data_IF_501047205781
#
_entry.id   IF_501047205781
#
_cell.length_a   1.000
_cell.length_b   1.000
_cell.length_c   1.000
_cell.angle_alpha   90.00
_cell.angle_beta   90.00
_cell.angle_gamma   90.00
#
_symmetry.space_group_name_H-M   'P 1'
#
loop_
_entity.id
_entity.type
_entity.pdbx_description
1 polymer ?
#
# COMPACT_ATOMS: atom_id res chain seq x y z
N UNK A 1 -1.86 -7.82 4.64
CA UNK A 1 -1.63 -6.75 5.13
C UNK A 1 -2.62 -5.70 5.31
N UNK A 2 -3.35 -5.28 3.94
CA UNK A 2 -4.22 -4.18 3.76
C UNK A 2 -5.43 -4.56 5.27
N UNK A 3 -6.18 -6.20 5.16
CA UNK A 3 -6.96 -5.89 6.06
C UNK A 3 -6.74 -5.65 7.62
N UNK A 4 -5.08 -5.73 7.76
CA UNK A 4 -4.56 -5.77 9.27
C UNK A 4 -5.01 -4.14 9.31
N UNK A 5 -4.72 -3.32 8.81
CA UNK A 5 -5.02 -1.97 8.95
C UNK A 5 -6.06 -1.43 9.76
N UNK A 6 -6.72 -1.05 10.27
CA UNK A 6 -7.49 -0.22 11.01
C UNK A 6 -7.47 1.11 11.25
N UNK A 7 -8.54 1.71 10.41
CA UNK A 7 -8.24 3.19 10.20
C UNK A 7 -7.54 3.58 9.10
N UNK A 8 -7.12 3.08 8.66
CA UNK A 8 -5.96 3.33 7.18
C UNK A 8 -6.72 3.25 5.98
N UNK A 9 -7.19 4.06 5.16
CA UNK A 9 -7.67 4.18 3.77
C UNK A 9 -6.38 3.89 3.11
N UNK A 10 -6.30 2.80 2.68
CA UNK A 10 -5.38 2.34 1.75
C UNK A 10 -5.49 2.08 0.65
N UNK A 11 -4.95 1.87 -0.50
CA UNK A 11 -5.09 1.18 -1.90
C UNK A 11 -3.53 0.39 -2.20
N UNK A 12 -4.06 -0.53 -3.31
CA UNK A 12 -2.66 -1.67 -3.45
C UNK A 12 -2.60 -0.89 -5.01
N UNK A 13 -1.32 -1.01 -5.28
CA UNK A 13 -0.91 -0.22 -6.62
C UNK A 13 -0.86 -1.66 -7.28
N UNK A 14 -0.47 -2.40 -7.44
CA UNK A 14 -1.00 -3.50 -8.58
C UNK A 14 -2.67 -3.58 -8.96
N UNK A 15 -3.15 -2.82 -9.96
CA UNK A 15 -4.29 -2.31 -10.41
C UNK A 15 -5.35 -3.32 -9.67
N UNK A 16 -6.48 -2.58 -9.49
CA UNK A 16 -7.77 -3.29 -8.98
C UNK A 16 -8.75 -2.64 -10.22
N UNK A 17 -8.60 -3.62 -11.45
CA UNK A 17 -9.57 -3.98 -12.04
C UNK A 17 -9.56 -5.41 -12.94
N UNK A 18 -10.95 -5.58 -12.48
CA UNK A 18 -11.44 -7.34 -12.79
C UNK A 18 -10.13 -8.33 -13.23
N UNK A 19 -10.87 -8.96 -12.62
CA UNK A 19 -9.98 -10.68 -12.51
C UNK A 19 -8.44 -11.16 -12.41
N UNK A 20 -7.91 -10.12 -13.05
CA UNK A 20 -6.29 -10.69 -13.05
C UNK A 20 -5.72 -9.23 -12.04
N UNK A 21 -4.05 -9.72 -11.93
CA UNK A 21 -3.04 -8.94 -11.16
C UNK A 21 -2.41 -8.28 -12.73
N UNK A 22 -3.23 -7.58 -12.59
CA UNK A 22 -2.83 -5.97 -13.52
C UNK A 22 -1.46 -4.84 -12.82
N UNK A 23 -0.45 -4.86 -13.44
CA UNK A 23 0.34 -3.91 -12.75
C UNK A 23 -0.15 -2.54 -13.42
N UNK A 24 0.00 -1.54 -12.84
CA UNK A 24 -0.32 -0.37 -12.75
C UNK A 24 0.41 0.27 -13.89
N UNK A 25 -0.20 0.86 -14.44
CA UNK A 25 0.51 1.66 -15.86
C UNK A 25 1.50 2.57 -15.41
N UNK A 26 1.29 3.34 -14.59
CA UNK A 26 2.53 4.24 -14.19
C UNK A 26 3.71 3.61 -13.62
N UNK A 27 3.80 2.48 -12.91
CA UNK A 27 4.62 1.56 -12.74
C UNK A 27 5.61 0.76 -13.37
N UNK A 28 4.98 0.47 -14.69
CA UNK A 28 5.45 -0.17 -16.18
C UNK A 28 6.00 0.81 -16.74
N UNK A 29 5.78 2.13 -16.82
CA UNK A 29 6.18 3.16 -17.52
C UNK A 29 7.47 3.63 -16.80
N UNK A 30 7.52 3.61 -15.27
CA UNK A 30 8.77 3.62 -14.28
C UNK A 30 9.61 2.63 -14.64
N UNK A 31 9.14 1.73 -15.32
CA UNK A 31 9.95 0.59 -15.57
C UNK A 31 10.77 -0.35 -14.50
N UNK A 32 9.25 -0.35 -13.30
CA UNK A 32 9.82 -0.85 -11.84
C UNK A 32 9.77 -2.42 -12.02
N UNK A 33 10.63 -3.26 -11.58
CA UNK A 33 10.38 -4.59 -11.26
C UNK A 33 8.89 -5.59 -11.24
N UNK A 34 8.76 -6.27 -11.74
CA UNK A 34 7.38 -7.00 -11.13
C UNK A 34 7.23 -7.21 -10.28
N UNK A 35 8.05 -7.82 -9.58
CA UNK A 35 8.06 -8.59 -8.33
C UNK A 35 7.89 -7.35 -6.87
N UNK A 36 8.61 -5.81 -7.57
CA UNK A 36 8.33 -4.84 -6.66
C UNK A 36 6.93 -4.45 -6.91
N UNK A 37 6.64 -4.29 -8.17
CA UNK A 37 5.12 -3.24 -8.57
C UNK A 37 4.14 -4.23 -7.63
N UNK A 38 3.73 -5.71 -7.59
CA UNK A 38 2.40 -6.48 -6.95
C UNK A 38 3.09 -6.06 -5.39
N UNK A 39 3.70 -5.68 -5.05
CA UNK A 39 3.91 -5.06 -3.21
C UNK A 39 3.51 -3.86 -3.07
N UNK A 40 3.27 -2.98 -4.10
CA UNK A 40 3.15 -1.60 -4.03
C UNK A 40 2.19 -1.20 -3.19
N UNK A 41 2.07 -0.41 -2.34
CA UNK A 41 0.93 0.26 -1.67
C UNK A 41 1.24 1.67 -1.74
N UNK A 42 0.06 2.40 -2.41
CA UNK A 42 -0.53 4.51 -2.10
C UNK A 42 -1.27 4.31 -0.91
N UNK A 43 0.03 5.52 -0.32
CA UNK A 43 -0.81 6.29 0.58
C UNK A 43 -0.89 7.46 0.43
N UNK A 44 -1.96 8.33 0.67
CA UNK A 44 -2.43 9.45 0.60
C UNK A 44 -3.27 10.45 1.79
N UNK A 45 -2.31 11.41 2.14
CA UNK A 45 -2.61 12.46 2.96
C UNK A 45 -3.53 13.52 2.38
N UNK A 46 -4.06 14.03 3.26
CA UNK A 46 -4.91 15.54 3.12
C UNK A 46 -5.18 16.34 3.76
N UNK A 47 -5.19 17.56 3.70
CA UNK A 47 -5.40 18.68 4.82
C UNK A 47 -5.35 18.81 5.92
N UNK A 48 -6.33 17.45 6.14
CA UNK A 48 -6.95 17.09 8.22
C UNK A 48 -6.32 16.09 8.56
N UNK A 49 -5.06 15.78 7.47
CA UNK A 49 -4.22 14.21 8.14
C UNK A 49 -3.48 14.92 9.50
N UNK A 50 -3.40 14.01 10.44
CA UNK A 50 -2.40 14.28 11.78
C UNK A 50 -0.98 13.73 11.84
N UNK A 51 -0.27 14.33 12.37
CA UNK A 51 0.83 13.96 12.87
C UNK A 51 0.72 12.53 13.35
N UNK A 52 -0.30 12.51 14.55
CA UNK A 52 -0.78 11.47 15.15
C UNK A 52 -1.45 10.16 14.52
N UNK A 53 -2.11 10.50 13.64
CA UNK A 53 -2.59 9.46 12.37
C UNK A 53 -1.29 8.83 11.61
N UNK A 54 -0.31 9.73 10.99
CA UNK A 54 0.67 9.33 10.63
C UNK A 54 2.01 8.29 11.48
N UNK A 55 2.10 8.88 12.49
CA UNK A 55 2.55 7.63 13.75
C UNK A 55 1.96 6.43 13.82
N UNK A 56 0.57 6.41 13.63
CA UNK A 56 -0.12 5.30 14.07
C UNK A 56 -0.01 4.52 12.89
N UNK A 57 -0.10 5.42 11.45
CA UNK A 57 -0.31 4.67 10.60
C UNK A 57 1.13 3.95 10.26
N UNK A 58 2.22 4.29 10.29
CA UNK A 58 3.58 3.56 10.15
C UNK A 58 3.50 2.47 10.92
N UNK A 59 3.16 2.39 12.27
CA UNK A 59 3.37 1.45 13.36
C UNK A 59 2.52 0.24 13.25
N UNK A 60 1.14 0.53 12.36
CA UNK A 60 0.39 -0.57 12.03
C UNK A 60 1.10 -1.35 10.92
N UNK A 61 1.61 -0.41 9.96
CA UNK A 61 1.79 -0.79 8.61
C UNK A 61 3.60 -1.74 8.87
N UNK A 62 4.00 -1.17 9.80
CA UNK A 62 5.20 -2.20 10.13
C UNK A 62 4.83 -3.24 10.97
N UNK A 63 4.02 -3.01 11.83
CA UNK A 63 3.41 -4.43 12.69
C UNK A 63 3.04 -5.18 11.52
N UNK A 64 1.90 -4.91 10.71
CA UNK A 64 1.60 -5.98 9.40
C UNK A 64 2.25 -6.44 8.53
N UNK A 65 3.97 -6.06 8.21
CA UNK A 65 4.47 -6.14 7.55
C UNK A 65 5.07 -7.50 8.14
N UNK A 66 5.86 -7.25 9.29
CA UNK A 66 6.32 -8.12 10.21
C UNK A 66 6.15 -9.87 10.44
N UNK A 67 4.26 -9.48 10.06
CA UNK A 67 3.55 -10.94 10.53
C UNK A 67 3.55 -11.48 8.85
N UNK A 68 3.55 -10.72 7.81
CA UNK A 68 4.03 -11.82 6.56
C UNK A 68 5.32 -12.04 6.37
N UNK A 69 6.39 -11.86 6.86
CA UNK A 69 7.68 -11.94 6.98
C UNK A 69 7.95 -13.32 7.71
N UNK A 70 7.14 -13.96 8.65
CA UNK A 70 6.88 -14.95 9.29
C UNK A 70 6.53 -16.00 8.83
#
# INVERSE_FOLDING_TARGET
MINQLQGIAVSAGAACHAGGISISSVLEAMKVPVVLAQGTLRISTGRETTNQEIESAVQQLAGAYSQLKS
#
